data_IF_625567984919
#
_entry.id   IF_625567984919
#
_cell.length_a   1.000
_cell.length_b   1.000
_cell.length_c   1.000
_cell.angle_alpha   90.00
_cell.angle_beta   90.00
_cell.angle_gamma   90.00
#
_symmetry.space_group_name_H-M   'P 1'
#
loop_
_entity.id
_entity.type
_entity.pdbx_description
1 polymer ?
#
# COMPACT_ATOMS: atom_id res chain seq x y z
N UNK A 1 3.08 -0.35 5.21
CA UNK A 1 2.60 -1.81 4.76
C UNK A 1 1.04 -1.36 5.21
N UNK A 2 0.42 -1.40 6.21
CA UNK A 2 -1.12 -0.22 6.61
C UNK A 2 -1.56 0.61 5.44
N UNK A 3 -0.68 1.32 5.18
CA UNK A 3 -1.39 2.29 4.17
C UNK A 3 -1.93 1.64 2.61
N UNK A 4 -0.96 0.78 2.49
CA UNK A 4 -0.74 -0.03 1.11
C UNK A 4 -2.28 -0.34 0.90
N UNK A 5 -2.50 -1.78 2.22
CA UNK A 5 -3.59 -2.37 2.78
C UNK A 5 -4.83 -1.64 2.27
N UNK A 6 -4.85 -0.99 3.12
CA UNK A 6 -6.14 0.35 3.34
C UNK A 6 -6.09 0.59 2.02
N UNK A 7 -5.56 1.45 0.71
CA UNK A 7 -5.47 2.06 -0.44
C UNK A 7 -6.34 1.20 -0.98
N UNK A 8 -5.49 -0.37 -1.26
CA UNK A 8 -5.98 -1.56 -1.95
C UNK A 8 -7.75 -1.31 -1.40
N UNK A 9 -7.99 -1.81 0.01
CA UNK A 9 -9.59 -2.27 0.26
C UNK A 9 -10.15 -0.90 -0.50
N UNK A 10 -9.87 0.69 -0.61
CA UNK A 10 -10.56 1.79 -0.99
C UNK A 10 -10.59 1.95 -2.31
N UNK A 11 -9.73 1.69 -2.88
CA UNK A 11 -10.02 1.25 -4.56
C UNK A 11 -11.51 0.36 -4.82
N UNK A 12 -11.20 -1.36 -4.05
CA UNK A 12 -12.27 -2.15 -4.71
C UNK A 12 -13.54 -1.64 -4.44
N UNK A 13 -14.03 -0.75 -3.30
CA UNK A 13 -14.42 0.08 -2.73
C UNK A 13 -15.22 1.15 -3.86
N UNK A 14 -14.44 1.95 -4.10
CA UNK A 14 -14.73 2.87 -4.74
C UNK A 14 -15.17 2.67 -6.09
N UNK A 15 -14.77 1.30 -6.99
CA UNK A 15 -15.05 0.68 -8.17
C UNK A 15 -16.64 0.45 -7.74
N UNK A 16 -16.99 -0.16 -6.59
CA UNK A 16 -18.43 -0.69 -6.54
C UNK A 16 -19.06 0.58 -6.24
N UNK A 17 -18.79 1.38 -5.90
CA UNK A 17 -19.78 2.88 -5.99
C UNK A 17 -19.62 3.65 -7.72
N UNK A 18 -18.85 3.57 -8.10
CA UNK A 18 -19.10 3.69 -9.59
C UNK A 18 -19.82 3.03 -10.51
N UNK A 19 -19.81 1.54 -10.21
CA UNK A 19 -20.00 0.82 -11.17
C UNK A 19 -22.51 1.11 -10.58
N UNK A 20 -22.47 1.91 -9.64
CA UNK A 20 -23.71 1.98 -9.39
C UNK A 20 -24.35 1.03 -8.27
N UNK A 21 -24.00 0.12 -8.18
CA UNK A 21 -24.17 -1.23 -7.35
C UNK A 21 -24.47 -1.02 -6.27
N UNK A 22 -23.55 0.29 -5.74
CA UNK A 22 -23.92 0.34 -4.28
C UNK A 22 -24.79 0.51 -3.07
N UNK A 23 -26.14 1.20 -3.87
CA UNK A 23 -27.35 1.09 -3.82
C UNK A 23 -27.66 -0.23 -3.26
N UNK A 24 -27.35 -1.55 -3.85
CA UNK A 24 -28.13 -2.82 -3.21
C UNK A 24 -26.85 -3.10 -2.39
N UNK A 25 -27.94 -3.77 -1.15
CA UNK A 25 -27.58 -3.76 0.45
C UNK A 25 -26.46 -5.29 -0.13
N UNK A 26 -27.14 -6.13 -1.01
CA UNK A 26 -26.05 -7.77 -0.75
C UNK A 26 -25.00 -7.00 -2.08
N UNK A 27 -25.05 -6.24 -2.13
CA UNK A 27 -23.65 -5.82 -3.30
C UNK A 27 -22.50 -5.99 -2.30
N UNK A 28 -21.27 -6.44 -2.90
CA UNK A 28 -19.95 -6.79 -2.26
C UNK A 28 -19.03 -5.61 -3.49
N UNK A 29 -17.71 -5.19 -2.80
CA UNK A 29 -16.95 -5.33 -3.63
C UNK A 29 -16.38 -6.14 -4.04
N UNK A 30 -15.52 -5.94 -5.38
CA UNK A 30 -14.92 -7.38 -6.09
C UNK A 30 -13.49 -8.02 -5.27
N UNK A 31 -13.88 -8.93 -5.30
CA UNK A 31 -12.60 -9.42 -4.51
C UNK A 31 -10.89 -8.69 -4.99
N UNK A 32 -9.92 -8.95 -4.23
CA UNK A 32 -8.78 -7.95 -4.41
C UNK A 32 -7.44 -9.12 -5.09
N UNK A 33 -7.13 -8.40 -6.20
CA UNK A 33 -5.96 -9.20 -6.72
C UNK A 33 -4.95 -8.51 -6.35
N UNK A 34 -3.63 -9.28 -6.46
CA UNK A 34 -2.14 -8.72 -6.38
C UNK A 34 -1.93 -7.37 -7.22
N UNK A 35 -2.61 -7.16 -8.43
CA UNK A 35 -2.40 -6.26 -9.20
C UNK A 35 -2.89 -4.90 -8.54
N UNK A 36 -4.02 -4.87 -7.64
CA UNK A 36 -3.98 -3.80 -7.00
C UNK A 36 -3.34 -2.92 -6.39
N UNK A 37 -2.51 -3.87 -5.54
CA UNK A 37 -1.38 -3.52 -4.54
C UNK A 37 -0.11 -3.35 -5.81
N UNK A 38 -0.12 -3.81 -6.88
CA UNK A 38 1.01 -3.29 -7.49
C UNK A 38 0.66 -2.01 -8.09
N UNK A 39 -0.59 -1.79 -8.45
CA UNK A 39 -0.94 -0.07 -8.36
C UNK A 39 -0.50 1.05 -7.74
N UNK A 40 -0.88 0.43 -6.78
CA UNK A 40 -0.80 1.00 -5.20
C UNK A 40 0.56 1.64 -5.19
N UNK A 41 1.50 0.55 -5.27
CA UNK A 41 3.07 0.49 -4.96
C UNK A 41 3.72 1.58 -6.56
N UNK A 42 3.09 1.46 -7.26
CA UNK A 42 3.27 2.27 -8.54
C UNK A 42 3.17 3.59 -8.27
N UNK A 43 1.96 4.26 -7.91
CA UNK A 43 1.73 5.45 -7.63
C UNK A 43 2.35 5.92 -6.67
N UNK A 44 2.94 5.40 -5.43
CA UNK A 44 3.11 5.71 -4.06
C UNK A 44 4.90 5.63 -4.19
N UNK A 45 5.44 7.05 -4.29
CA UNK A 45 7.03 6.78 -3.92
C UNK A 45 7.58 6.61 -2.88
N UNK A 46 9.03 6.34 -2.72
CA UNK A 46 9.45 5.38 -1.02
C UNK A 46 9.16 6.45 -0.67
N UNK A 47 8.65 6.01 0.57
CA UNK A 47 8.70 7.20 1.79
C UNK A 47 9.95 7.41 2.82
N UNK A 48 11.19 6.57 2.23
CA UNK A 48 12.51 6.91 3.18
C UNK A 48 12.88 6.60 1.80
N UNK A 49 14.39 8.02 2.24
CA UNK A 49 15.16 8.22 1.50
C UNK A 49 16.34 7.14 1.70
N UNK A 50 16.87 6.66 0.44
CA UNK A 50 18.14 5.69 0.92
C UNK A 50 19.40 6.23 1.31
N UNK A 51 19.61 7.37 0.98
CA UNK A 51 20.76 8.02 2.10
C UNK A 51 20.47 7.62 3.58
N UNK A 52 19.29 8.40 4.08
CA UNK A 52 18.97 7.40 5.39
C UNK A 52 19.06 6.27 5.77
N UNK A 53 19.09 5.15 4.75
CA UNK A 53 19.42 3.52 4.91
C UNK A 53 20.84 3.19 5.02
N UNK A 54 21.39 3.94 4.03
CA UNK A 54 22.85 3.97 4.10
C UNK A 54 23.70 4.74 5.22
N UNK A 55 23.21 5.63 5.97
CA UNK A 55 23.43 6.07 7.29
C UNK A 55 23.57 5.35 8.67
N UNK A 56 22.08 4.89 8.40
CA UNK A 56 22.01 4.09 9.47
C UNK A 56 22.97 2.42 9.76
N UNK A 57 22.81 2.15 7.57
CA UNK A 57 23.75 1.06 7.63
C UNK A 57 25.32 1.35 8.60
N UNK A 58 25.48 2.37 7.89
CA UNK A 58 27.23 3.06 8.50
C UNK A 58 27.41 2.65 10.01
N UNK A 59 25.94 3.29 10.83
CA UNK A 59 26.49 3.66 12.20
C UNK A 59 26.22 1.91 13.07
N UNK A 60 25.28 1.15 11.98
CA UNK A 60 25.03 -0.26 12.37
C UNK A 60 26.45 -0.87 12.39
N UNK A 61 27.11 -0.73 11.28
CA UNK A 61 27.92 -1.96 11.18
C UNK A 61 29.32 -1.19 12.19
N UNK A 62 29.82 0.25 12.79
CA UNK A 62 30.63 0.95 13.18
C UNK A 62 29.93 0.42 15.03
N UNK A 63 29.31 0.30 15.28
CA UNK A 63 27.70 0.82 16.70
C UNK A 63 27.72 -0.36 17.05
N UNK A 64 27.07 -1.63 16.29
CA UNK A 64 26.17 -2.42 17.23
C UNK A 64 26.69 -3.39 17.86
N UNK A 65 26.12 -4.10 18.76
CA UNK A 65 26.36 -4.84 20.11
C UNK A 65 27.17 -6.29 19.40
N UNK A 66 28.10 -6.35 20.14
CA UNK A 66 28.65 -7.57 19.72
C UNK A 66 28.27 -9.02 20.31
#
# INVERSE_FOLDING_TARGET
>A
MRDICQSAHLRVIGELFDSGKASDKDAKPRPLSIDDFKGILADRKPSVSPRVISTYNEWSEAFKAL
#
